data_IF_052288352525
#
_entry.id   IF_052288352525
#
_cell.length_a   1.000
_cell.length_b   1.000
_cell.length_c   1.000
_cell.angle_alpha   90.00
_cell.angle_beta   90.00
_cell.angle_gamma   90.00
#
_symmetry.space_group_name_H-M   'P 1'
#
loop_
_entity.id
_entity.type
_entity.pdbx_description
1 polymer ?
#
# COMPACT_ATOMS: atom_id res chain seq x y z
N UNK A 1 12.19 -3.62 2.85
CA UNK A 1 11.28 -3.78 1.76
C UNK A 1 10.00 -2.64 2.05
N UNK A 2 9.42 -2.25 1.06
CA UNK A 2 9.15 -1.83 0.57
C UNK A 2 7.94 -2.38 -0.12
N UNK A 3 6.50 -0.67 -0.06
CA UNK A 3 5.26 -0.86 -0.20
C UNK A 3 4.92 -0.06 -1.32
N UNK A 4 4.21 0.01 -1.85
CA UNK A 4 3.61 0.96 -2.76
C UNK A 4 1.84 1.01 -2.45
N UNK A 5 1.39 1.94 -2.14
CA UNK A 5 0.08 1.73 -2.37
C UNK A 5 -0.44 3.25 -2.96
N UNK A 6 -1.92 2.56 -3.92
CA UNK A 6 -2.36 3.19 -5.13
C UNK A 6 -4.06 3.73 -4.19
N UNK A 7 -4.18 4.65 -4.74
CA UNK A 7 -5.17 4.93 -4.58
C UNK A 7 -5.99 6.18 -5.62
N UNK A 8 -7.31 6.89 -5.18
CA UNK A 8 -7.96 7.56 -5.87
C UNK A 8 -7.80 7.14 -7.69
N UNK A 9 -8.40 6.24 -7.71
CA UNK A 9 -8.71 4.84 -8.47
C UNK A 9 -7.37 5.73 -9.55
N UNK A 10 -6.15 4.98 -8.88
CA UNK A 10 -4.84 5.02 -9.71
C UNK A 10 -4.32 5.92 -9.81
N UNK A 11 -4.84 7.56 -9.17
CA UNK A 11 -4.15 8.72 -9.72
C UNK A 11 -3.11 9.09 -8.79
N UNK A 12 -3.39 8.25 -7.23
CA UNK A 12 -2.21 9.08 -6.64
C UNK A 12 -1.59 7.59 -5.90
N UNK A 13 -0.11 7.78 -5.20
CA UNK A 13 0.66 6.73 -4.84
C UNK A 13 1.27 7.26 -3.72
N UNK A 14 1.64 6.57 -2.45
CA UNK A 14 2.46 6.80 -1.52
C UNK A 14 3.24 5.36 -1.39
N UNK A 15 4.32 5.33 -0.81
CA UNK A 15 5.74 5.06 -0.75
C UNK A 15 5.93 3.99 1.04
N UNK A 16 5.88 2.95 0.95
CA UNK A 16 6.08 2.87 2.82
C UNK A 16 6.90 1.93 2.58
N UNK A 17 8.04 2.23 3.91
CA UNK A 17 9.34 1.40 4.03
C UNK A 17 9.50 0.46 4.76
N UNK A 18 8.16 -0.03 5.47
CA UNK A 18 8.36 -1.17 6.17
C UNK A 18 6.94 -1.27 6.38
N UNK A 19 6.42 -2.45 6.81
CA UNK A 19 5.24 -2.75 7.23
C UNK A 19 4.77 -1.92 8.35
N UNK A 20 5.04 -1.30 9.18
CA UNK A 20 4.72 -0.71 9.98
C UNK A 20 4.31 0.85 9.51
N UNK A 21 5.10 1.57 8.63
CA UNK A 21 4.61 2.58 7.98
C UNK A 21 3.82 2.56 6.84
N UNK A 22 3.75 0.95 6.50
CA UNK A 22 2.69 0.96 5.41
C UNK A 22 1.15 0.71 6.43
N UNK A 23 0.83 0.17 7.68
CA UNK A 23 -0.11 0.26 8.17
C UNK A 23 -0.81 1.86 8.50
N UNK A 24 0.22 2.53 9.26
CA UNK A 24 0.33 4.25 9.28
C UNK A 24 -0.06 4.68 8.13
N UNK A 25 0.45 4.51 7.20
CA UNK A 25 -0.02 5.02 5.78
C UNK A 25 -1.94 4.94 5.95
N UNK A 26 -2.17 3.64 6.24
CA UNK A 26 -3.13 3.20 5.71
C UNK A 26 -4.44 4.10 6.63
N UNK A 27 -3.85 4.48 7.75
CA UNK A 27 -4.41 4.62 8.99
C UNK A 27 -4.75 6.38 8.68
N UNK A 28 -3.73 6.93 7.89
CA UNK A 28 -3.96 8.00 7.67
C UNK A 28 -4.57 8.31 5.98
N UNK A 29 -4.55 7.17 5.27
CA UNK A 29 -5.48 7.44 4.14
C UNK A 29 -6.99 6.68 4.17
N UNK A 30 -7.78 6.49 5.49
CA UNK A 30 -8.86 5.94 5.87
C UNK A 30 -9.79 6.52 5.14
N UNK A 31 -9.68 7.51 4.81
CA UNK A 31 -10.77 8.03 4.13
C UNK A 31 -10.58 8.45 2.22
N UNK A 32 -9.66 7.30 1.93
CA UNK A 32 -9.72 6.80 0.49
C UNK A 32 -9.89 5.65 0.19
N UNK A 33 -10.62 5.88 -1.12
CA UNK A 33 -10.53 4.30 -1.79
C UNK A 33 -9.24 4.08 -1.63
N UNK A 34 -8.62 2.66 -1.71
CA UNK A 34 -7.61 2.21 -1.64
C UNK A 34 -7.38 1.00 -2.89
N UNK A 35 -6.82 1.44 -4.22
CA UNK A 35 -7.21 0.38 -5.34
C UNK A 35 -6.37 -0.59 -5.46
N UNK A 36 -5.22 -0.81 -4.67
CA UNK A 36 -4.17 -1.48 -4.45
C UNK A 36 -3.16 -1.47 -3.36
N UNK A 37 -2.32 -2.51 -3.06
CA UNK A 37 -1.47 -2.26 -1.85
C UNK A 37 -0.38 -3.37 -2.67
N UNK A 38 1.00 -2.91 -3.30
CA UNK A 38 1.52 -3.85 -3.90
C UNK A 38 3.28 -3.78 -3.21
N UNK A 39 3.61 -5.08 -2.53
CA UNK A 39 5.15 -5.41 -2.09
C UNK A 39 6.31 -5.30 -2.81
N UNK A 40 7.01 -4.36 -3.04
CA UNK A 40 8.22 -4.21 -4.00
C UNK A 40 9.89 -5.19 -3.00
N UNK A 41 10.14 -5.94 -4.03
CA UNK A 41 11.17 -7.03 -3.60
C UNK A 41 12.89 -5.98 -3.96
N UNK A 42 13.27 -6.55 -3.50
CA UNK A 42 15.28 -6.21 -3.64
C UNK A 42 15.18 -5.65 -5.27
N UNK A 43 14.51 -7.08 -6.28
CA UNK A 43 15.02 -7.17 -7.39
C UNK A 43 13.91 -5.99 -8.36
N UNK A 44 13.04 -5.36 -7.78
CA UNK A 44 12.03 -4.36 -8.28
C UNK A 44 10.85 -5.20 -8.71
N UNK A 45 10.34 -6.36 -7.98
CA UNK A 45 9.32 -7.53 -8.66
C UNK A 45 8.18 -6.93 -7.49
N UNK A 46 7.24 -6.74 -8.20
CA UNK A 46 5.95 -5.92 -7.56
C UNK A 46 5.28 -7.15 -7.94
N UNK A 47 4.38 -6.95 -5.96
CA UNK A 47 3.29 -8.30 -5.96
C UNK A 47 2.04 -7.56 -5.10
N UNK A 48 1.11 -8.11 -5.72
CA UNK A 48 -0.38 -7.35 -5.17
C UNK A 48 -0.22 -8.19 -3.53
N UNK A 49 -1.07 -7.34 -2.33
CA UNK A 49 -1.04 -8.23 -1.03
C UNK A 49 -1.95 -6.98 -0.69
N UNK A 50 -2.75 -6.57 -1.07
CA UNK A 50 -4.29 -5.84 -0.82
C UNK A 50 -5.06 -6.50 0.10
N UNK A 51 -4.89 -7.94 -0.32
CA UNK A 51 -5.58 -8.75 0.02
C UNK A 51 -5.48 -9.30 1.55
N UNK A 52 -4.20 -8.91 2.07
CA UNK A 52 -3.82 -9.47 3.30
C UNK A 52 -4.09 -7.99 3.96
N UNK A 53 -4.19 -7.29 3.41
CA UNK A 53 -4.36 -5.86 4.60
C UNK A 53 -5.72 -5.03 4.60
N UNK A 54 -7.00 -5.95 3.67
CA UNK A 54 -8.25 -5.88 3.55
C UNK A 54 -8.57 -5.19 5.40
N UNK A 55 -8.43 -6.37 5.75
CA UNK A 55 -9.19 -5.67 7.46
C UNK A 55 -8.75 -4.39 8.16
N UNK A 56 -7.27 -3.62 7.26
CA UNK A 56 -7.04 -2.50 8.07
C UNK A 56 -7.63 -1.05 6.87
N UNK A 57 -8.87 -1.69 5.96
CA UNK A 57 -9.39 -0.61 5.02
C UNK A 57 -10.94 -0.94 5.44
#
# INVERSE_FOLDING_TARGET
>A
MMYKIEYDNGKCCNYANSRSDLLEWLRILHDEKIDDILKISKDGNMTSVIEKYKKFL
#
